data_IF_646244931303
#
_entry.id   IF_646244931303
#
_cell.length_a   1.000
_cell.length_b   1.000
_cell.length_c   1.000
_cell.angle_alpha   90.00
_cell.angle_beta   90.00
_cell.angle_gamma   90.00
#
_symmetry.space_group_name_H-M   'P 1'
#
loop_
_entity.id
_entity.type
_entity.pdbx_description
1 polymer ?
#
# COMPACT_ATOMS: atom_id res chain seq x y z
N UNK A 1 23.05 -5.62 -18.81
CA UNK A 1 22.12 -7.10 -18.71
C UNK A 1 21.98 -7.65 -17.01
N UNK A 2 21.04 -7.04 -16.44
CA UNK A 2 20.10 -7.12 -15.29
C UNK A 2 18.69 -6.26 -14.76
N UNK A 3 18.13 -6.04 -16.19
CA UNK A 3 17.09 -5.40 -15.75
C UNK A 3 15.94 -6.35 -16.12
N UNK A 4 15.92 -7.99 -16.19
CA UNK A 4 14.81 -8.69 -16.43
C UNK A 4 13.86 -9.34 -16.00
N UNK A 5 14.48 -9.43 -14.71
CA UNK A 5 14.03 -10.38 -13.05
C UNK A 5 12.91 -10.33 -12.36
N UNK A 6 13.09 -8.46 -12.14
CA UNK A 6 11.85 -8.57 -11.45
C UNK A 6 10.01 -7.70 -11.71
N UNK A 7 10.05 -8.27 -13.14
CA UNK A 7 8.80 -8.14 -13.90
C UNK A 7 8.16 -9.58 -14.42
N UNK A 8 9.38 -10.65 -14.43
CA UNK A 8 9.57 -12.15 -15.15
C UNK A 8 8.22 -13.08 -14.11
N UNK A 9 8.35 -12.09 -12.80
CA UNK A 9 8.04 -13.39 -11.88
C UNK A 9 6.13 -13.24 -11.85
N UNK A 10 5.39 -12.28 -12.39
CA UNK A 10 4.23 -12.21 -12.53
C UNK A 10 3.07 -12.59 -14.02
N UNK A 11 4.17 -13.66 -14.80
CA UNK A 11 3.40 -14.10 -15.69
C UNK A 11 4.37 -15.40 -16.09
N UNK A 12 4.30 -15.92 -15.52
CA UNK A 12 4.94 -17.48 -15.91
C UNK A 12 4.08 -18.28 -16.64
N UNK A 13 2.83 -17.77 -16.29
CA UNK A 13 1.37 -18.79 -16.86
C UNK A 13 0.60 -18.29 -17.91
N UNK A 14 1.30 -17.69 -18.95
CA UNK A 14 1.13 -17.13 -20.32
C UNK A 14 0.50 -17.70 -20.98
N UNK A 15 0.95 -19.34 -20.91
CA UNK A 15 0.66 -20.20 -22.58
C UNK A 15 -0.96 -20.34 -22.66
N UNK A 16 -1.91 -19.83 -22.21
CA UNK A 16 -3.25 -19.95 -22.47
C UNK A 16 -3.79 -18.88 -23.47
N UNK A 17 -2.83 -17.96 -23.93
CA UNK A 17 -2.96 -16.77 -24.52
C UNK A 17 -2.64 -16.58 -25.91
N UNK A 18 -1.61 -17.45 -25.90
CA UNK A 18 -0.75 -17.27 -27.41
C UNK A 18 -0.85 -18.14 -28.74
N UNK A 19 -2.27 -18.96 -28.40
CA UNK A 19 -3.12 -19.18 -29.74
C UNK A 19 -3.85 -18.72 -30.66
N UNK A 20 -3.93 -17.30 -30.38
CA UNK A 20 -4.81 -16.88 -31.30
C UNK A 20 -4.57 -15.46 -32.13
N UNK A 21 -3.12 -15.12 -32.30
CA UNK A 21 -2.83 -14.31 -32.92
C UNK A 21 -0.94 -14.67 -33.89
N UNK A 22 -1.72 -15.60 -34.51
CA UNK A 22 -0.69 -16.16 -35.57
C UNK A 22 -1.50 -15.83 -37.18
N UNK A 23 -1.70 -14.60 -37.53
CA UNK A 23 -2.50 -14.81 -38.83
C UNK A 23 -2.26 -13.15 -39.30
N UNK A 24 -1.32 -12.84 -40.06
CA UNK A 24 -1.07 -11.57 -41.14
C UNK A 24 -0.16 -10.45 -39.99
N UNK A 25 0.61 -10.42 -40.42
CA UNK A 25 1.59 -8.93 -41.31
C UNK A 25 1.25 -7.88 -40.44
N UNK A 26 2.35 -7.12 -39.87
CA UNK A 26 2.49 -5.74 -39.78
C UNK A 26 1.72 -4.76 -39.74
N UNK A 27 1.27 -4.72 -38.19
CA UNK A 27 0.96 -3.65 -37.21
C UNK A 27 1.05 -4.17 -35.79
N UNK A 28 2.14 -4.27 -35.67
CA UNK A 28 2.27 -4.22 -33.84
C UNK A 28 2.18 -3.16 -33.17
N UNK A 29 0.83 -2.85 -33.52
CA UNK A 29 0.09 -2.19 -32.11
C UNK A 29 0.69 -2.48 -30.85
N UNK A 30 1.72 -2.29 -30.25
CA UNK A 30 1.56 -2.58 -28.53
C UNK A 30 0.28 -2.10 -27.96
N UNK A 31 -0.11 -2.50 -27.65
CA UNK A 31 -1.65 -1.45 -26.78
C UNK A 31 -0.91 -1.23 -25.56
N UNK A 32 -0.74 -0.06 -25.70
CA UNK A 32 -0.49 0.83 -24.37
C UNK A 32 -0.63 0.44 -22.89
N UNK A 33 -0.24 -0.41 -22.34
CA UNK A 33 -1.14 -0.72 -21.32
C UNK A 33 -1.08 0.38 -20.10
N UNK A 34 -2.30 0.59 -19.59
CA UNK A 34 -2.30 1.85 -18.33
C UNK A 34 -2.61 1.05 -16.70
N UNK A 35 -1.29 1.45 -15.96
CA UNK A 35 -1.46 1.23 -14.46
C UNK A 35 -2.28 2.31 -13.88
N UNK A 36 -3.00 1.89 -13.16
CA UNK A 36 -3.71 2.94 -11.94
C UNK A 36 -3.42 2.62 -10.71
N UNK A 37 -2.26 3.59 -9.74
CA UNK A 37 -2.04 3.18 -8.64
C UNK A 37 -2.61 3.81 -7.95
N UNK A 38 -3.35 3.36 -6.56
CA UNK A 38 -4.33 4.11 -5.50
C UNK A 38 -3.53 4.30 -4.55
N UNK A 39 -2.92 5.28 -3.57
CA UNK A 39 -2.41 5.12 -2.79
C UNK A 39 -2.54 6.52 -1.64
N UNK A 40 -2.48 6.94 0.03
CA UNK A 40 -2.95 8.26 0.58
C UNK A 40 -2.20 9.11 0.00
N UNK A 41 -0.83 9.09 -0.28
CA UNK A 41 0.32 10.11 -0.66
C UNK A 41 0.79 10.26 -2.19
N UNK A 42 1.13 11.09 -2.87
CA UNK A 42 1.66 11.15 -4.10
C UNK A 42 3.50 11.09 -3.90
N UNK A 43 4.37 10.40 -4.82
CA UNK A 43 5.64 10.80 -4.41
C UNK A 43 6.44 11.17 -3.35
N UNK A 44 5.47 10.76 -2.03
CA UNK A 44 5.59 11.62 -0.75
C UNK A 44 5.79 10.57 0.37
N UNK A 45 6.46 10.35 1.66
CA UNK A 45 6.66 9.30 2.63
C UNK A 45 7.12 7.82 1.66
N UNK A 46 7.36 6.50 2.75
CA UNK A 46 7.56 5.31 2.17
C UNK A 46 6.74 4.99 1.08
N UNK A 47 5.14 4.56 1.28
CA UNK A 47 4.28 4.22 0.14
C UNK A 47 4.03 5.01 -1.05
N UNK A 48 4.10 6.51 -1.27
CA UNK A 48 3.96 7.11 -2.43
C UNK A 48 5.52 7.05 -3.01
N UNK A 49 6.59 7.03 -2.55
CA UNK A 49 8.11 7.12 -3.17
C UNK A 49 7.86 5.20 -3.99
N UNK A 50 7.76 4.24 -3.26
CA UNK A 50 7.16 2.75 -3.95
C UNK A 50 6.27 2.83 -5.04
N UNK A 51 5.30 3.96 -4.74
CA UNK A 51 4.15 3.80 -6.13
C UNK A 51 4.57 4.84 -7.22
N UNK A 52 5.87 5.83 -7.10
CA UNK A 52 6.11 6.49 -7.78
C UNK A 52 7.72 5.85 -8.75
N UNK A 53 7.87 4.97 -7.96
CA UNK A 53 9.06 4.12 -8.26
C UNK A 53 8.54 3.25 -9.76
N UNK A 54 7.56 2.01 -9.40
CA UNK A 54 6.32 1.26 -9.63
C UNK A 54 6.40 1.99 -10.96
N UNK A 55 5.84 3.38 -10.94
CA UNK A 55 4.92 4.46 -12.26
C UNK A 55 6.39 4.34 -12.83
N UNK A 56 7.28 5.06 -12.39
CA UNK A 56 8.87 5.25 -13.29
C UNK A 56 9.11 4.05 -14.38
N UNK A 57 9.06 2.75 -13.21
CA UNK A 57 9.38 1.69 -14.41
C UNK A 57 8.15 1.31 -15.59
N UNK A 58 7.04 1.32 -15.05
CA UNK A 58 5.91 1.07 -15.91
C UNK A 58 5.80 1.97 -17.05
N UNK A 59 6.83 3.41 -17.13
CA UNK A 59 6.55 4.29 -18.06
C UNK A 59 8.05 4.27 -19.08
N UNK A 60 8.86 3.40 -17.92
CA UNK A 60 10.05 3.01 -18.96
C UNK A 60 10.34 1.67 -20.07
N UNK A 61 8.51 0.85 -19.34
CA UNK A 61 7.93 -0.15 -20.44
C UNK A 61 7.35 0.23 -21.60
N UNK A 62 6.67 1.32 -21.30
CA UNK A 62 6.12 2.13 -22.38
C UNK A 62 4.55 2.15 -22.11
N UNK A 63 4.47 2.13 -20.79
CA UNK A 63 2.97 1.80 -20.29
C UNK A 63 2.48 3.28 -19.64
N UNK A 64 1.24 3.39 -19.96
CA UNK A 64 0.83 4.93 -19.42
C UNK A 64 0.79 4.93 -17.92
N UNK A 65 1.12 5.62 -16.81
CA UNK A 65 1.15 5.44 -15.07
C UNK A 65 -0.08 6.77 -14.65
N UNK A 66 -0.93 6.29 -13.53
CA UNK A 66 -1.23 7.23 -13.27
C UNK A 66 -1.30 7.07 -11.63
N UNK A 67 -0.85 7.86 -11.05
CA UNK A 67 -1.46 7.80 -9.51
C UNK A 67 -2.52 8.56 -8.83
N UNK A 68 -3.25 7.88 -7.83
CA UNK A 68 -4.20 8.30 -7.49
C UNK A 68 -4.02 8.58 -5.81
N UNK A 69 -4.40 10.37 -5.52
CA UNK A 69 -3.97 10.28 -4.52
C UNK A 69 -4.63 11.40 -3.38
N UNK A 70 -4.82 11.59 -2.42
CA UNK A 70 -5.19 12.95 -2.10
C UNK A 70 -4.13 13.69 -1.05
N UNK A 71 -3.43 13.81 -0.58
CA UNK A 71 -2.73 14.65 0.61
C UNK A 71 -0.85 14.42 0.02
N UNK A 72 -0.09 15.36 0.57
CA UNK A 72 1.51 15.10 -0.11
C UNK A 72 2.04 14.83 -1.44
N UNK A 73 1.38 15.62 -2.10
CA UNK A 73 1.94 15.16 -3.59
C UNK A 73 3.21 15.99 -3.89
N UNK A 74 3.90 15.23 -4.23
CA UNK A 74 5.01 15.69 -4.48
C UNK A 74 5.34 15.58 -5.96
N UNK A 75 6.60 15.92 -7.20
CA UNK A 75 6.76 16.23 -7.81
C UNK A 75 6.48 15.04 -8.55
N UNK A 76 6.02 14.35 -9.66
CA UNK A 76 5.69 12.54 -10.47
C UNK A 76 5.96 12.67 -11.60
N UNK A 77 6.20 11.47 -12.44
CA UNK A 77 6.68 11.41 -13.94
C UNK A 77 4.99 10.60 -13.94
N UNK A 78 4.34 9.87 -13.11
CA UNK A 78 3.09 9.14 -13.44
C UNK A 78 2.06 10.58 -13.58
N UNK A 79 0.92 10.25 -14.22
CA UNK A 79 -0.34 11.39 -14.38
C UNK A 79 -0.54 11.17 -12.80
N UNK A 80 -0.99 12.24 -11.95
CA UNK A 80 -1.37 12.44 -11.38
C UNK A 80 -3.29 12.50 -11.15
N UNK A 81 -3.37 12.08 -10.07
CA UNK A 81 -5.10 11.79 -10.13
C UNK A 81 -5.52 11.95 -8.97
N UNK A 82 -6.55 13.61 -8.29
CA UNK A 82 -6.17 14.28 -6.98
C UNK A 82 -7.57 13.31 -6.79
N UNK A 83 -7.81 12.87 -5.85
CA UNK A 83 -8.91 12.17 -5.03
C UNK A 83 -9.29 12.39 -3.77
N UNK A 84 -10.61 13.38 -4.02
CA UNK A 84 -11.30 14.86 -3.18
C UNK A 84 -10.75 16.13 -3.05
N UNK A 85 -11.15 16.97 -2.24
CA UNK A 85 -10.56 17.77 -1.87
C UNK A 85 -9.73 18.13 -0.83
N UNK A 86 -8.58 18.89 -1.22
CA UNK A 86 -7.73 19.02 0.49
C UNK A 86 -8.85 19.30 1.69
N UNK A 87 -9.84 20.36 1.45
CA UNK A 87 -10.41 20.71 2.42
C UNK A 87 -11.36 19.77 3.05
N UNK A 88 -11.52 18.55 2.42
CA UNK A 88 -12.07 17.41 3.15
C UNK A 88 -11.80 16.64 4.39
N UNK A 89 -10.41 17.07 4.18
CA UNK A 89 -9.57 15.97 5.07
C UNK A 89 -9.91 15.93 6.56
N UNK A 90 -9.98 17.58 6.86
CA UNK A 90 -10.41 17.24 8.46
C UNK A 90 -11.75 16.97 8.83
N UNK A 91 -13.29 17.29 8.14
CA UNK A 91 -13.76 16.66 8.47
C UNK A 91 -13.78 14.80 8.31
N UNK A 92 -12.91 14.58 7.54
CA UNK A 92 -13.68 13.49 7.06
C UNK A 92 -12.42 12.77 8.24
N UNK A 93 -11.50 13.37 8.85
CA UNK A 93 -10.63 12.82 10.17
C UNK A 93 -11.58 13.16 10.86
N UNK A 94 -12.04 13.79 11.73
CA UNK A 94 -13.38 13.96 12.69
C UNK A 94 -14.57 13.04 12.67
N UNK A 95 -14.84 13.01 11.73
CA UNK A 95 -15.73 11.76 11.17
C UNK A 95 -15.16 10.51 11.58
N UNK A 96 -14.30 10.18 11.19
CA UNK A 96 -13.49 9.00 11.62
C UNK A 96 -13.05 8.44 12.49
N UNK A 97 -12.72 9.77 13.19
CA UNK A 97 -12.50 9.60 15.13
C UNK A 97 -13.72 9.51 15.96
N UNK A 98 -14.95 10.36 15.43
CA UNK A 98 -16.32 9.60 16.03
C UNK A 98 -16.67 8.48 15.81
N UNK A 99 -16.97 8.06 14.74
CA UNK A 99 -17.76 7.24 13.82
C UNK A 99 -17.14 5.62 13.93
N UNK A 100 -15.72 5.35 13.98
CA UNK A 100 -14.93 4.14 13.42
C UNK A 100 -15.97 3.88 12.21
N UNK A 101 -15.60 5.59 10.73
CA UNK A 101 -15.90 4.96 9.53
C UNK A 101 -15.35 5.74 8.49
N UNK A 102 -15.54 5.67 7.20
CA UNK A 102 -15.34 6.39 6.30
C UNK A 102 -16.72 7.58 6.53
N UNK A 103 -15.95 8.41 6.24
CA UNK A 103 -17.56 9.76 5.63
C UNK A 103 -17.90 9.85 4.57
N UNK A 104 -19.34 9.95 4.89
CA UNK A 104 -19.63 11.21 3.85
C UNK A 104 -19.52 11.56 3.07
N UNK A 105 -18.28 12.43 3.27
CA UNK A 105 -18.11 13.66 2.37
C UNK A 105 -16.39 12.58 1.47
N UNK A 106 -16.18 11.39 1.97
CA UNK A 106 -14.91 10.48 1.19
C UNK A 106 -16.13 9.85 0.48
N UNK A 107 -17.39 9.33 0.85
CA UNK A 107 -18.13 8.54 -0.38
C UNK A 107 -18.57 9.74 -1.31
N UNK A 108 -18.56 10.67 -1.41
CA UNK A 108 -18.99 11.48 -1.97
C UNK A 108 -17.47 11.72 -3.60
N UNK A 109 -16.78 12.05 -2.89
CA UNK A 109 -15.30 12.21 -3.35
C UNK A 109 -15.01 10.73 -4.16
N UNK A 110 -15.47 10.06 -3.72
CA UNK A 110 -15.12 8.44 -3.80
C UNK A 110 -16.10 8.32 -5.33
N UNK A 111 -17.10 8.79 -5.58
CA UNK A 111 -17.86 8.14 -6.24
C UNK A 111 -17.51 8.69 -7.73
N UNK A 112 -17.03 10.42 -7.35
CA UNK A 112 -16.40 11.14 -8.71
C UNK A 112 -15.06 10.50 -9.18
N UNK A 113 -14.25 9.49 -7.97
CA UNK A 113 -13.13 8.96 -8.56
C UNK A 113 -13.26 7.58 -9.32
N UNK A 114 -14.43 7.37 -9.16
CA UNK A 114 -15.35 5.65 -9.34
C UNK A 114 -15.52 6.37 -11.50
N UNK A 115 -15.92 7.36 -11.55
CA UNK A 115 -16.11 8.16 -12.66
C UNK A 115 -14.35 8.16 -13.58
N UNK A 116 -13.66 9.10 -12.99
CA UNK A 116 -12.16 8.89 -13.35
C UNK A 116 -11.73 7.82 -13.57
N UNK A 117 -12.06 6.28 -12.76
CA UNK A 117 -11.29 5.16 -12.83
C UNK A 117 -11.64 4.67 -14.63
N UNK A 118 -12.96 4.69 -14.69
CA UNK A 118 -13.99 4.38 -15.79
C UNK A 118 -13.59 5.36 -16.83
N UNK A 119 -13.55 6.99 -16.67
CA UNK A 119 -12.62 7.41 -17.85
C UNK A 119 -10.94 7.00 -18.22
N UNK A 120 -10.05 6.86 -17.48
CA UNK A 120 -8.78 6.13 -17.75
C UNK A 120 -8.67 4.98 -18.15
N UNK A 121 -9.59 4.08 -17.96
CA UNK A 121 -9.83 2.93 -18.26
C UNK A 121 -8.42 1.91 -17.88
N UNK A 122 -8.12 2.04 -17.08
CA UNK A 122 -6.92 1.00 -16.39
C UNK A 122 -6.94 -0.29 -16.76
N UNK A 123 -5.87 -0.43 -16.89
CA UNK A 123 -5.56 -2.36 -17.41
C UNK A 123 -5.86 -2.96 -16.18
N UNK A 124 -4.74 -2.20 -15.49
CA UNK A 124 -4.30 -3.00 -13.85
C UNK A 124 -4.67 -2.17 -12.78
N UNK A 125 -5.25 -2.38 -11.89
CA UNK A 125 -5.57 -1.08 -10.63
C UNK A 125 -4.54 -1.73 -9.73
N UNK A 126 -3.58 -0.97 -8.87
CA UNK A 126 -2.83 -1.63 -8.16
C UNK A 126 -3.17 -0.01 -6.75
N UNK A 127 -3.76 -1.69 -5.48
CA UNK A 127 -3.93 -0.60 -4.80
C UNK A 127 -2.38 -0.90 -3.67
N UNK A 128 -2.57 0.13 -2.76
CA UNK A 128 -1.63 0.74 -1.66
C UNK A 128 -1.95 0.62 -0.53
N UNK A 129 -1.94 1.80 0.18
CA UNK A 129 -2.82 2.47 1.29
C UNK A 129 -4.41 3.24 0.79
N UNK A 130 -5.44 2.20 1.31
CA UNK A 130 -6.86 2.88 1.38
C UNK A 130 -7.42 3.62 2.83
N UNK A 131 -6.62 3.66 3.65
CA UNK A 131 -7.10 4.15 4.60
C UNK A 131 -6.14 5.52 4.57
N UNK A 132 -6.30 6.58 5.36
CA UNK A 132 -6.01 7.35 5.39
C UNK A 132 -6.75 8.99 5.16
N UNK A 133 -8.60 8.65 5.74
CA UNK A 133 -9.41 9.41 5.39
C UNK A 133 -9.44 9.89 4.17
N UNK A 134 -9.20 10.13 3.07
CA UNK A 134 -9.16 10.72 1.78
C UNK A 134 -10.38 9.98 0.55
N UNK A 135 -10.84 8.28 0.75
CA UNK A 135 -11.83 7.55 0.21
C UNK A 135 -12.64 7.29 0.94
N UNK A 136 -13.99 6.91 0.44
CA UNK A 136 -14.84 5.30 1.16
C UNK A 136 -14.60 4.08 0.81
N UNK A 137 -13.83 3.37 1.70
CA UNK A 137 -13.53 2.26 0.87
C UNK A 137 -13.82 1.13 0.83
N UNK A 138 -15.16 1.02 1.29
CA UNK A 138 -16.79 0.18 1.22
C UNK A 138 -17.08 0.52 -0.47
N UNK A 139 -17.25 1.81 -0.64
CA UNK A 139 -17.48 2.37 -2.02
C UNK A 139 -16.44 1.52 -3.40
N UNK A 140 -15.37 2.13 -3.26
CA UNK A 140 -14.30 1.98 -3.71
C UNK A 140 -14.12 0.03 -4.16
N UNK A 141 -14.25 -0.59 -3.38
CA UNK A 141 -14.13 -2.30 -2.92
C UNK A 141 -15.30 -2.43 -3.77
N UNK A 142 -16.32 -2.11 -3.84
CA UNK A 142 -17.20 -2.44 -4.22
C UNK A 142 -17.38 -2.32 -5.89
N UNK A 143 -16.85 -1.17 -6.35
CA UNK A 143 -16.93 -1.11 -7.43
C UNK A 143 -15.69 -1.99 -8.46
N UNK A 144 -14.41 -2.23 -7.34
CA UNK A 144 -13.76 -3.02 -7.82
C UNK A 144 -14.11 -4.31 -8.17
N UNK A 145 -14.67 -4.90 -7.21
CA UNK A 145 -15.56 -6.05 -7.28
C UNK A 145 -16.27 -6.14 -8.56
N UNK A 146 -17.40 -5.26 -8.92
CA UNK A 146 -17.70 -4.91 -10.41
C UNK A 146 -17.04 -4.97 -11.61
N UNK A 147 -15.86 -3.95 -11.54
CA UNK A 147 -15.15 -3.30 -12.94
C UNK A 147 -14.15 -4.45 -13.33
N UNK A 148 -14.30 -5.76 -12.82
CA UNK A 148 -13.82 -7.18 -13.51
C UNK A 148 -12.20 -7.16 -14.09
N UNK A 149 -11.57 -5.70 -14.14
CA UNK A 149 -10.09 -5.79 -14.48
C UNK A 149 -8.84 -6.63 -13.40
N UNK A 150 -8.12 -7.04 -13.01
CA UNK A 150 -7.22 -7.08 -12.81
C UNK A 150 -6.82 -6.50 -11.41
N UNK A 151 -6.90 -6.95 -10.09
CA UNK A 151 -6.47 -5.68 -8.93
C UNK A 151 -5.22 -6.28 -8.60
N UNK A 152 -3.75 -5.53 -8.28
CA UNK A 152 -2.90 -5.83 -7.35
C UNK A 152 -3.17 -4.94 -6.28
N UNK A 153 -3.00 -5.60 -5.32
CA UNK A 153 -2.45 -4.91 -3.84
C UNK A 153 -1.56 -5.15 -2.90
N UNK A 154 -0.48 -4.23 -3.02
CA UNK A 154 0.69 -4.24 -2.01
C UNK A 154 -0.58 -4.15 -0.61
N UNK A 155 0.71 -5.44 0.43
CA UNK A 155 0.04 -5.01 1.59
C UNK A 155 1.46 -3.94 2.20
N UNK A 156 1.17 -2.76 2.85
CA UNK A 156 2.13 -1.92 3.53
C UNK A 156 2.07 -2.64 5.13
N UNK A 157 0.91 -2.32 5.57
CA UNK A 157 0.49 -2.80 6.89
C UNK A 157 -0.67 -3.94 7.02
N UNK A 158 -1.41 -4.19 8.08
CA UNK A 158 -2.20 -5.20 8.31
C UNK A 158 -4.04 -4.17 7.93
N UNK A 159 -4.00 -3.24 8.43
CA UNK A 159 -5.57 -2.75 7.37
C UNK A 159 -6.79 -3.97 6.41
N UNK A 160 -5.73 -3.99 6.15
CA UNK A 160 -6.97 -5.05 4.79
C UNK A 160 -7.50 -6.22 5.45
N UNK A 161 -6.80 -6.75 6.56
CA UNK A 161 -6.88 -7.76 7.17
C UNK A 161 -7.51 -7.37 8.53
N UNK A 162 -7.86 -6.54 9.02
CA UNK A 162 -8.43 -6.01 10.31
C UNK A 162 -9.96 -5.27 10.19
N UNK A 163 -10.36 -4.83 10.88
CA UNK A 163 -11.82 -4.31 11.32
C UNK A 163 -11.27 -2.55 11.77
N UNK A 164 -9.69 -2.56 12.14
CA UNK A 164 -9.91 -0.64 12.08
C UNK A 164 -8.69 -0.38 12.27
N UNK A 165 -7.43 -1.34 12.89
CA UNK A 165 -6.17 -1.53 13.15
C UNK A 165 -5.30 -1.05 11.83
N UNK A 166 -4.19 -0.66 11.78
CA UNK A 166 -2.69 -0.95 10.77
C UNK A 166 -2.12 -1.77 11.44
N UNK A 167 -1.63 -1.98 12.33
CA UNK A 167 -1.20 -3.06 13.27
C UNK A 167 -1.69 -3.28 14.66
N UNK A 168 -1.48 -4.34 14.76
CA UNK A 168 -1.81 -5.88 15.68
C UNK A 168 -1.08 -6.60 16.52
N UNK A 169 0.20 -6.81 16.19
CA UNK A 169 1.25 -7.66 16.17
C UNK A 169 1.94 -7.06 18.27
N UNK A 170 1.87 -5.38 18.25
CA UNK A 170 2.60 -4.81 19.51
C UNK A 170 1.66 -5.17 20.14
N UNK A 171 -0.06 -5.51 20.59
CA UNK A 171 -0.77 -5.50 21.48
C UNK A 171 -1.21 -7.33 21.79
N UNK A 172 -0.84 -8.15 20.61
CA UNK A 172 -0.67 -9.55 20.48
C UNK A 172 -2.09 -9.54 19.67
N UNK A 173 -2.76 -8.89 19.42
CA UNK A 173 -4.34 -9.58 19.04
C UNK A 173 -4.66 -10.12 18.12
N UNK A 174 -5.31 -11.27 18.12
CA UNK A 174 -5.74 -12.14 17.17
C UNK A 174 -7.58 -12.32 16.50
N UNK A 175 -8.16 -11.39 16.93
CA UNK A 175 -9.30 -10.95 16.37
C UNK A 175 -9.28 -11.44 14.91
N UNK A 176 -8.99 -10.55 14.26
CA UNK A 176 -8.49 -10.63 12.66
C UNK A 176 -8.56 -11.71 12.39
N UNK A 177 -7.95 -12.95 12.50
CA UNK A 177 -7.95 -14.32 12.12
C UNK A 177 -9.78 -14.78 12.31
N UNK A 178 -10.56 -14.45 12.92
CA UNK A 178 -12.01 -14.65 12.53
C UNK A 178 -12.95 -13.82 12.59
N UNK A 179 -13.22 -12.57 13.51
CA UNK A 179 -13.78 -11.66 13.51
C UNK A 179 -13.66 -10.50 14.75
N UNK A 180 -13.39 -9.65 13.72
CA UNK A 180 -12.79 -8.52 14.69
C UNK A 180 -13.98 -7.59 15.32
N UNK A 181 -13.75 -7.38 16.95
CA UNK A 181 -14.81 -7.08 17.83
C UNK A 181 -14.10 -6.05 18.73
N UNK A 182 -14.42 -4.89 19.54
CA UNK A 182 -14.02 -4.28 20.58
C UNK A 182 -12.22 -4.52 20.33
N UNK A 183 -12.02 -3.62 19.58
CA UNK A 183 -10.64 -3.16 19.16
C UNK A 183 -9.67 -2.18 20.05
N UNK A 184 -8.48 -3.61 20.74
CA UNK A 184 -8.05 -2.97 21.70
C UNK A 184 -7.07 -1.95 21.41
N UNK A 185 -6.99 -1.66 19.67
CA UNK A 185 -5.74 -0.56 19.14
C UNK A 185 -6.74 0.76 19.14
N UNK A 186 -8.48 0.47 19.21
CA UNK A 186 -9.12 1.58 18.61
C UNK A 186 -8.71 2.98 19.08
N UNK A 187 -7.76 3.25 19.71
CA UNK A 187 -7.17 4.95 19.71
C UNK A 187 -6.08 5.10 19.16
N UNK A 188 -5.32 3.81 18.51
CA UNK A 188 -4.51 3.83 17.60
C UNK A 188 -4.97 4.09 16.29
N UNK A 189 -4.02 4.36 15.19
CA UNK A 189 -3.86 4.59 14.05
C UNK A 189 -4.74 3.49 13.17
N UNK A 190 -6.03 3.80 12.15
CA UNK A 190 -5.95 5.12 12.20
C UNK A 190 -7.50 5.32 13.75
N UNK A 191 -6.95 6.27 14.12
CA UNK A 191 -7.77 6.33 15.61
C UNK A 191 -9.33 6.95 15.62
N UNK A 192 -10.08 5.59 16.55
CA UNK A 192 -11.36 6.58 17.25
C UNK A 192 -11.54 6.46 18.34
N UNK A 193 -12.23 7.40 18.58
CA UNK A 193 -12.17 8.16 19.93
C UNK A 193 -13.45 7.21 20.61
N UNK A 194 -14.66 7.72 20.05
CA UNK A 194 -16.22 7.44 20.86
C UNK A 194 -16.76 5.72 20.16
N UNK A 195 -17.07 5.91 19.33
CA UNK A 195 -17.39 4.26 18.36
C UNK A 195 -16.53 3.55 18.08
N UNK A 196 -17.02 1.87 18.31
CA UNK A 196 -16.24 0.95 17.77
C UNK A 196 -16.59 -0.08 16.75
N UNK A 197 -16.53 0.26 15.55
CA UNK A 197 -16.78 -0.34 14.73
C UNK A 197 -16.39 -1.89 14.17
N UNK A 198 -15.86 -1.68 14.83
CA UNK A 198 -14.31 -2.78 13.98
C UNK A 198 -15.06 -4.40 13.83
N UNK A 199 -16.02 -4.94 14.27
CA UNK A 199 -16.63 -6.02 13.67
C UNK A 199 -17.63 -5.55 12.61
N UNK A 200 -18.07 -4.37 11.96
CA UNK A 200 -18.96 -4.53 11.13
C UNK A 200 -17.97 -3.75 9.89
N UNK A 201 -17.03 -3.23 10.40
CA UNK A 201 -15.57 -2.74 9.19
C UNK A 201 -15.43 -3.67 9.16
N UNK A 202 -14.66 -5.10 10.03
CA UNK A 202 -14.06 -6.09 9.41
C UNK A 202 -14.97 -7.11 8.38
N UNK A 203 -16.37 -7.73 9.02
CA UNK A 203 -16.96 -8.23 8.27
C UNK A 203 -17.41 -7.52 6.81
N UNK A 204 -17.75 -6.49 6.54
CA UNK A 204 -18.19 -5.72 5.67
C UNK A 204 -16.88 -5.59 4.35
N UNK A 205 -15.50 -5.51 4.78
CA UNK A 205 -14.40 -5.72 4.28
C UNK A 205 -13.92 -7.06 3.45
N UNK A 206 -13.57 -7.65 4.60
CA UNK A 206 -13.76 -8.92 4.34
C UNK A 206 -14.75 -9.43 2.95
N UNK A 207 -16.19 -9.02 3.47
CA UNK A 207 -16.77 -9.53 1.76
C UNK A 207 -16.66 -8.83 1.34
N UNK A 208 -16.44 -7.50 1.03
CA UNK A 208 -15.88 -6.37 -0.49
C UNK A 208 -15.04 -7.18 -0.65
N UNK A 209 -14.05 -7.15 -0.46
CA UNK A 209 -12.61 -8.04 -1.22
C UNK A 209 -12.82 -9.25 -1.91
N UNK A 210 -13.84 -9.96 -1.10
CA UNK A 210 -13.98 -11.29 -1.74
C UNK A 210 -14.48 -11.29 -2.78
N UNK A 211 -15.46 -10.27 -2.94
CA UNK A 211 -16.09 -10.06 -4.84
C UNK A 211 -15.01 -10.04 -5.98
N UNK A 212 -14.02 -9.29 -5.77
CA UNK A 212 -12.70 -8.49 -6.64
C UNK A 212 -12.13 -10.12 -6.83
N UNK A 213 -12.64 -10.92 -8.21
CA UNK A 213 -12.22 -12.27 -8.48
C UNK A 213 -10.88 -12.14 -8.88
N UNK A 214 -10.31 -11.26 -9.57
CA UNK A 214 -9.24 -11.14 -9.84
C UNK A 214 -8.05 -10.32 -8.99
N UNK A 215 -8.03 -10.72 -7.63
CA UNK A 215 -7.11 -9.97 -6.77
C UNK A 215 -6.03 -11.16 -6.50
N UNK A 216 -4.61 -10.04 -6.79
CA UNK A 216 -3.07 -10.63 -6.65
C UNK A 216 -2.60 -9.71 -5.36
N UNK A 217 -2.22 -10.50 -4.00
CA UNK A 217 -1.98 -10.06 -2.82
C UNK A 217 -0.45 -9.76 -3.00
N UNK A 218 -0.10 -8.65 -2.77
CA UNK A 218 1.64 -8.25 -2.84
C UNK A 218 2.31 -7.90 -1.73
N UNK A 219 2.25 -9.08 -0.49
CA UNK A 219 2.98 -8.91 0.54
C UNK A 219 4.10 -7.99 0.66
N UNK A 220 5.13 -7.22 1.73
CA UNK A 220 6.41 -6.70 1.22
C UNK A 220 7.22 -7.11 2.26
N UNK A 221 6.32 -8.01 2.88
CA UNK A 221 7.61 -9.27 3.83
C UNK A 221 6.92 -10.95 3.89
N UNK A 222 7.06 -11.58 4.32
CA UNK A 222 6.72 -13.15 4.58
C UNK A 222 6.30 -13.12 5.80
N UNK A 223 6.36 -12.03 6.99
CA UNK A 223 5.69 -12.00 7.97
C UNK A 223 4.15 -11.59 7.39
N UNK A 224 3.65 -10.34 6.77
CA UNK A 224 2.57 -9.72 6.08
C UNK A 224 2.22 -11.25 5.38
N UNK A 225 2.78 -11.85 4.36
CA UNK A 225 2.07 -12.84 3.94
C UNK A 225 1.56 -14.04 4.26
N UNK A 226 2.09 -14.57 5.75
CA UNK A 226 2.06 -15.67 6.50
C UNK A 226 0.67 -14.80 7.23
N UNK A 227 0.72 -13.47 7.17
CA UNK A 227 -0.60 -13.26 8.26
C UNK A 227 -1.56 -13.13 7.45
N UNK A 228 -1.65 -12.78 5.87
CA UNK A 228 -2.88 -12.40 4.99
C UNK A 228 -3.28 -13.84 4.70
N UNK A 229 -2.22 -15.06 4.72
CA UNK A 229 -2.76 -16.46 4.51
C UNK A 229 -3.81 -16.95 6.02
N UNK A 230 -3.47 -16.71 6.94
CA UNK A 230 -4.41 -17.11 7.87
C UNK A 230 -5.27 -16.13 8.50
N UNK A 231 -5.68 -14.83 8.03
CA UNK A 231 -6.65 -13.99 7.77
C UNK A 231 -8.15 -14.82 6.86
N UNK A 232 -9.13 -14.09 6.61
CA UNK A 232 -10.22 -14.37 6.31
C UNK A 232 -10.51 -13.76 4.35
N UNK A 233 -8.99 -12.80 4.29
CA UNK A 233 -9.04 -12.42 3.15
C UNK A 233 -9.05 -13.01 1.76
N UNK A 234 -9.97 -13.24 0.78
CA UNK A 234 -9.71 -14.31 -0.53
C UNK A 234 -9.18 -13.46 -1.53
N UNK A 235 -8.01 -14.12 -2.21
CA UNK A 235 -7.58 -13.81 -3.32
C UNK A 235 -7.16 -14.78 -4.15
N UNK A 236 -7.12 -14.39 -5.37
CA UNK A 236 -6.52 -15.55 -6.60
C UNK A 236 -5.24 -15.93 -6.49
N UNK A 237 -4.11 -14.69 -6.24
CA UNK A 237 -2.47 -14.60 -5.85
C UNK A 237 -2.58 -15.11 -5.09
N UNK A 238 -0.69 -14.96 -4.07
CA UNK A 238 -0.43 -14.17 -3.26
C UNK A 238 1.29 -14.14 -3.56
N UNK A 239 2.42 -13.35 -3.49
CA UNK A 239 3.47 -12.71 -3.63
C UNK A 239 3.93 -12.23 -3.20
N UNK A 240 5.14 -12.41 -2.36
CA UNK A 240 5.83 -12.12 -1.80
C UNK A 240 6.84 -11.10 -2.33
N UNK A 241 6.78 -9.58 -2.20
CA UNK A 241 7.73 -9.21 -3.18
C UNK A 241 7.91 -8.01 -2.52
N UNK A 242 9.29 -8.07 -1.61
CA UNK A 242 9.86 -6.84 -0.91
C UNK A 242 10.14 -5.66 -1.69
N UNK A 243 10.16 -4.49 -0.64
CA UNK A 243 10.26 -3.17 -1.29
C UNK A 243 11.40 -3.11 -1.73
N UNK A 244 11.64 -2.78 -3.36
CA UNK A 244 12.90 -2.16 -3.34
C UNK A 244 13.37 -0.61 -3.14
N UNK A 245 15.02 -0.46 -2.92
CA UNK A 245 15.43 0.66 -3.32
C UNK A 245 16.41 1.40 -4.40
N UNK A 246 16.48 2.67 -4.69
CA UNK A 246 17.26 3.32 -5.33
C UNK A 246 18.55 2.99 -5.58
N UNK A 247 19.53 1.89 -6.31
CA UNK A 247 20.55 1.44 -5.54
C UNK A 247 21.42 2.42 -6.61
N UNK A 248 21.24 3.71 -7.30
CA UNK A 248 21.99 4.78 -7.18
C UNK A 248 22.34 5.40 -5.76
N UNK A 249 21.16 5.99 -5.10
CA UNK A 249 21.26 7.14 -4.51
C UNK A 249 21.83 5.80 -2.98
N UNK A 250 21.63 4.06 -2.87
CA UNK A 250 22.04 3.87 -1.71
C UNK A 250 22.88 2.71 -2.09
N UNK A 251 23.97 2.97 -2.60
CA UNK A 251 25.21 2.09 -2.76
C UNK A 251 26.37 2.51 -1.71
N UNK A 252 27.44 1.25 -1.34
CA UNK A 252 28.18 1.15 -0.61
C UNK A 252 29.15 2.16 -0.75
N UNK A 253 29.48 3.23 -0.09
CA UNK A 253 31.06 4.14 -0.56
C UNK A 253 32.27 3.17 -0.75
N UNK A 254 32.91 3.65 -1.50
CA UNK A 254 33.85 3.38 -2.14
C UNK A 254 35.09 3.23 -1.01
N UNK A 255 34.92 4.48 -0.06
CA UNK A 255 35.83 4.73 1.17
C UNK A 255 36.10 3.92 2.07
N UNK A 256 36.48 3.07 2.38
CA UNK A 256 36.61 2.02 4.41
C UNK A 256 36.84 3.75 5.03
N UNK A 257 35.63 3.77 5.58
CA UNK A 257 35.58 4.54 6.94
C UNK A 257 36.05 4.09 8.01
N UNK A 258 37.34 4.03 8.74
CA UNK A 258 37.77 3.49 9.26
C UNK A 258 37.39 4.40 10.73
N UNK A 259 36.44 4.65 10.87
CA UNK A 259 35.87 5.82 12.04
C UNK A 259 35.40 5.15 13.28
N UNK A 260 36.34 5.77 14.46
CA UNK A 260 36.22 5.31 15.36
C UNK A 260 35.46 6.25 16.72
N UNK A 261 34.37 6.54 16.61
CA UNK A 261 33.67 5.34 16.89
C UNK A 261 32.74 4.90 15.90
N UNK A 262 32.39 3.89 15.92
CA UNK A 262 31.17 2.94 14.68
C UNK A 262 29.69 3.90 15.01
N UNK A 263 29.68 4.05 14.04
CA UNK A 263 28.19 5.16 14.26
C UNK A 263 27.14 3.61 14.44
N UNK A 264 26.21 4.03 14.79
CA UNK A 264 24.81 3.22 15.19
C UNK A 264 23.56 3.88 14.62
N UNK A 265 22.61 3.73 13.40
CA UNK A 265 22.08 4.64 12.72
C UNK A 265 20.34 3.87 13.28
N UNK A 266 20.15 5.07 14.00
CA UNK A 266 18.39 4.63 14.35
C UNK A 266 17.52 5.44 13.58
N UNK A 267 16.62 5.16 12.51
CA UNK A 267 15.95 5.68 11.31
C UNK A 267 14.60 5.63 11.67
N UNK A 268 13.33 6.72 12.25
CA UNK A 268 12.28 6.86 11.94
C UNK A 268 11.88 8.05 11.66
N UNK A 269 10.29 7.93 10.46
CA UNK A 269 9.88 9.03 10.45
C UNK A 269 8.71 10.07 11.23
N UNK A 270 8.79 9.02 12.01
CA UNK A 270 8.20 9.05 13.44
C UNK A 270 8.36 8.33 14.74
N UNK A 271 8.94 8.33 15.69
CA UNK A 271 9.42 7.58 16.57
C UNK A 271 7.96 7.27 17.58
N UNK A 272 7.94 5.84 17.79
CA UNK A 272 6.37 5.55 18.59
C UNK A 272 7.13 4.11 19.23
N UNK A 273 6.38 4.04 20.06
CA UNK A 273 6.92 2.68 21.09
C UNK A 273 6.84 1.12 20.13
N UNK A 274 6.16 1.22 18.88
CA UNK A 274 6.52 -0.07 18.01
C UNK A 274 7.25 -0.09 17.48
N UNK A 275 8.15 0.93 17.33
CA UNK A 275 9.17 1.17 16.78
C UNK A 275 10.38 0.84 17.60
N UNK A 276 10.65 0.66 18.57
CA UNK A 276 11.71 0.41 19.67
C UNK A 276 11.89 1.55 20.13
N UNK A 277 11.82 2.85 20.05
CA UNK A 277 12.40 4.10 20.57
C UNK A 277 13.13 3.98 22.17
N UNK A 278 11.98 3.40 22.96
CA UNK A 278 12.37 3.52 24.35
C UNK A 278 13.74 2.28 24.90
N UNK A 279 13.59 1.16 23.34
CA UNK A 279 15.00 0.88 23.71
C UNK A 279 16.47 1.24 23.18
N UNK A 280 16.38 2.61 22.53
CA UNK A 280 17.68 3.02 22.27
C UNK A 280 18.39 3.58 23.59
N UNK A 281 18.56 4.21 24.49
CA UNK A 281 19.00 4.38 25.60
C UNK A 281 19.50 3.12 26.15
N UNK A 282 18.67 1.84 26.53
CA UNK A 282 19.68 0.63 26.60
C UNK A 282 20.76 0.36 25.57
N UNK A 283 20.21 0.05 24.46
CA UNK A 283 21.12 -0.27 23.14
C UNK A 283 22.71 0.44 23.16
N UNK A 284 22.49 1.87 23.39
CA UNK A 284 23.79 2.14 23.31
C UNK A 284 24.58 2.34 24.66
N UNK A 285 23.66 1.65 25.90
CA UNK A 285 24.88 1.66 27.06
C UNK A 285 25.13 0.45 26.75
N UNK A 286 24.77 -0.59 26.12
CA UNK A 286 24.84 -1.25 25.90
C UNK A 286 26.04 -2.04 24.80
N UNK A 287 26.59 -0.51 24.22
CA UNK A 287 27.17 -0.72 23.28
C UNK A 287 28.61 -0.54 23.83
N UNK A 288 28.51 0.70 24.63
CA UNK A 288 29.91 1.23 25.32
C UNK A 288 30.45 2.28 24.46
N UNK A 289 31.49 2.67 24.69
CA UNK A 289 32.25 3.61 24.07
C UNK A 289 32.81 3.44 22.56
N UNK A 290 32.77 2.70 22.47
CA UNK A 290 33.57 2.45 20.88
C UNK A 290 32.07 3.19 19.89
N UNK A 291 31.48 2.98 20.21
CA UNK A 291 30.20 3.46 19.44
C UNK A 291 29.57 4.39 19.31
N UNK A 292 28.69 5.03 18.79
CA UNK A 292 28.05 6.21 18.67
C UNK A 292 26.87 6.02 18.16
N UNK A 293 26.07 6.84 18.73
CA UNK A 293 24.31 6.14 18.56
C UNK A 293 23.91 7.54 17.86
N UNK A 294 23.22 7.53 16.72
CA UNK A 294 22.53 8.38 15.81
C UNK A 294 20.87 8.03 15.86
N UNK A 295 19.96 9.17 16.60
CA UNK A 295 18.93 8.99 16.10
C UNK A 295 18.61 10.05 15.17
N UNK A 296 17.65 9.82 13.82
CA UNK A 296 16.84 10.80 13.08
C UNK A 296 14.85 9.85 12.75
#
# INVERSE_FOLDING_TARGET
MHSETALKCAWQDSDSYTSIITFSTEISFKLKMTILQINTVGNSGSTGRIAEQIGIEAIRNGWDSHIACAIRISRSRSNIVRVGSPWHRYPNVLWTRIFDSDSPLAKISTLKFVEDIKRISPDIIHLHNLHGYYLHAPTLLKFLGEYGRPVVWTLHDCWPMTGHCAYFDFCGCEKWKSACAECPQKREYPASWIFDRSAKNHSEKIELISKIKNLTLVPVSNWIGETAKKSKLKFRHLQVIRNGINLEIFRPSKTEILSSPKTVLFVANKWEKRKGFDFIPEISAALGKDFECLVV
#
